data_IF_153470921779
#
_entry.id   IF_153470921779
#
_cell.length_a   1.000
_cell.length_b   1.000
_cell.length_c   1.000
_cell.angle_alpha   90.00
_cell.angle_beta   90.00
_cell.angle_gamma   90.00
#
_symmetry.space_group_name_H-M   'P 1'
#
loop_
_entity.id
_entity.type
_entity.pdbx_description
1 polymer ?
#
# COMPACT_ATOMS: atom_id res chain seq x y z
N UNK A 1 5.10 -55.34 0.36
CA UNK A 1 4.85 -54.11 1.09
C UNK A 1 4.81 -52.74 0.40
N UNK A 2 4.00 -52.58 -0.35
CA UNK A 2 4.16 -50.78 -0.68
C UNK A 2 4.37 -49.92 0.19
N UNK A 3 5.15 -48.94 -0.09
CA UNK A 3 5.50 -47.67 0.58
C UNK A 3 4.00 -46.69 -0.05
N UNK A 4 3.37 -46.36 0.91
CA UNK A 4 2.10 -45.29 0.81
C UNK A 4 3.38 -43.98 1.11
N UNK A 5 3.34 -43.25 -0.40
CA UNK A 5 3.88 -41.88 -0.45
C UNK A 5 2.33 -40.95 0.39
N UNK A 6 3.53 -40.36 1.60
CA UNK A 6 2.53 -39.21 1.85
C UNK A 6 2.73 -38.07 1.14
N UNK A 7 1.59 -37.62 0.35
CA UNK A 7 1.24 -36.64 0.10
C UNK A 7 0.85 -35.28 0.95
N UNK A 8 2.59 -34.60 0.88
CA UNK A 8 2.47 -33.03 1.82
C UNK A 8 1.79 -32.04 0.76
N UNK A 9 0.62 -32.04 1.26
CA UNK A 9 -0.36 -30.68 0.87
C UNK A 9 0.41 -29.25 0.80
N UNK A 10 1.51 -29.28 0.24
CA UNK A 10 2.34 -27.86 0.11
C UNK A 10 1.44 -26.85 -0.03
N UNK A 11 0.26 -25.97 1.41
CA UNK A 11 -0.68 -25.06 0.58
C UNK A 11 0.55 -23.59 0.40
N UNK A 12 0.28 -23.60 -0.69
CA UNK A 12 1.37 -22.73 -1.46
C UNK A 12 0.35 -21.25 -1.16
N UNK A 13 0.84 -20.00 -0.62
CA UNK A 13 -0.08 -18.90 -0.06
C UNK A 13 -0.71 -18.42 -1.45
N UNK A 14 -1.81 -18.09 -1.59
CA UNK A 14 -2.82 -17.64 -2.79
C UNK A 14 -2.49 -16.87 -3.36
N UNK A 15 -1.72 -15.64 -2.70
CA UNK A 15 -0.78 -14.33 -3.31
C UNK A 15 0.49 -14.77 -4.57
N UNK A 16 0.84 -16.13 -4.79
CA UNK A 16 2.06 -16.84 -5.53
C UNK A 16 1.46 -16.70 -6.64
N UNK A 17 0.39 -17.08 -7.14
CA UNK A 17 -0.15 -17.00 -8.15
C UNK A 17 -0.03 -16.06 -9.19
N UNK A 18 0.23 -16.08 -11.01
CA UNK A 18 0.46 -15.31 -11.59
C UNK A 18 -0.91 -14.62 -12.57
N UNK A 19 -2.07 -15.02 -11.79
CA UNK A 19 -3.75 -14.35 -12.08
C UNK A 19 -3.92 -13.15 -11.16
N UNK A 20 -2.99 -13.38 -9.81
CA UNK A 20 -3.43 -12.80 -8.55
C UNK A 20 -2.80 -11.08 -8.68
N UNK A 21 -1.64 -11.67 -9.43
CA UNK A 21 -0.74 -10.47 -9.39
C UNK A 21 -1.49 -9.20 -10.80
N UNK A 22 -1.68 -10.12 -11.65
CA UNK A 22 -2.79 -9.62 -12.68
C UNK A 22 -3.84 -8.48 -12.45
N UNK A 23 -4.76 -9.53 -11.26
CA UNK A 23 -5.81 -8.46 -11.10
C UNK A 23 -5.49 -7.07 -9.98
N UNK A 24 -4.54 -7.97 -9.30
CA UNK A 24 -3.95 -6.73 -8.40
C UNK A 24 -3.57 -5.23 -8.64
N UNK A 25 -2.42 -5.48 -10.49
CA UNK A 25 -2.04 -4.24 -10.98
C UNK A 25 -3.29 -3.78 -12.42
N UNK A 26 -4.22 -4.22 -12.30
CA UNK A 26 -5.51 -3.72 -12.70
C UNK A 26 -6.22 -3.17 -11.66
N UNK A 27 -6.43 -3.49 -10.69
CA UNK A 27 -6.91 -2.67 -9.35
C UNK A 27 -6.09 -1.76 -9.09
N UNK A 28 -4.92 -1.52 -8.87
CA UNK A 28 -3.79 -0.27 -8.81
C UNK A 28 -4.51 0.65 -9.55
N UNK A 29 -4.56 -0.06 -11.05
CA UNK A 29 -4.40 0.96 -12.33
C UNK A 29 -5.69 1.73 -12.24
N UNK A 30 -6.91 1.05 -11.30
CA UNK A 30 -7.95 1.59 -11.91
C UNK A 30 -8.26 3.04 -10.54
N UNK A 31 -7.62 2.56 -9.16
CA UNK A 31 -7.33 3.24 -8.37
C UNK A 31 -6.26 4.63 -8.83
N UNK A 32 -5.25 4.54 -9.62
CA UNK A 32 -4.23 5.25 -10.03
C UNK A 32 -5.06 6.91 -10.87
N UNK A 33 -6.36 5.64 -11.75
CA UNK A 33 -6.78 6.58 -13.12
C UNK A 33 -7.86 7.58 -12.41
N UNK A 34 -8.77 6.90 -11.21
CA UNK A 34 -9.62 7.34 -10.29
C UNK A 34 -9.34 8.50 -9.84
N UNK A 35 -8.34 8.65 -9.55
CA UNK A 35 -7.31 9.76 -8.46
C UNK A 35 -6.70 10.62 -9.26
N UNK A 36 -6.42 10.23 -10.66
CA UNK A 36 -5.95 11.40 -11.39
C UNK A 36 -7.43 11.88 -12.20
N UNK A 37 -8.79 11.71 -11.96
CA UNK A 37 -9.29 12.23 -12.55
C UNK A 37 -10.42 12.91 -11.15
N UNK A 38 -9.96 13.00 -10.53
CA UNK A 38 -10.53 13.58 -9.52
C UNK A 38 -11.97 13.24 -8.61
N UNK A 39 -11.74 11.99 -9.07
CA UNK A 39 -12.89 11.16 -8.39
C UNK A 39 -13.08 10.91 -6.95
N UNK A 40 -14.72 11.37 -6.45
CA UNK A 40 -14.53 10.74 -4.64
C UNK A 40 -14.29 8.80 -4.58
N UNK A 41 -14.58 8.10 -3.25
CA UNK A 41 -14.51 6.85 -3.43
C UNK A 41 -15.69 6.25 -4.17
N UNK A 42 -16.77 6.77 -3.75
CA UNK A 42 -18.04 5.66 -4.63
C UNK A 42 -17.94 6.38 -5.84
N UNK A 43 -17.82 7.11 -6.54
CA UNK A 43 -17.84 7.16 -7.92
C UNK A 43 -16.50 6.29 -8.64
N UNK A 44 -15.27 5.95 -7.52
CA UNK A 44 -13.86 5.03 -8.00
C UNK A 44 -14.49 3.98 -7.71
N UNK A 45 -15.66 3.32 -6.94
CA UNK A 45 -15.62 1.96 -6.74
C UNK A 45 -17.01 1.60 -7.82
N UNK A 46 -17.65 2.65 -8.47
CA UNK A 46 -18.46 2.68 -9.60
C UNK A 46 -17.20 1.92 -10.33
N UNK A 47 -16.66 2.92 -11.32
CA UNK A 47 -15.94 2.64 -11.85
C UNK A 47 -14.69 1.13 -11.76
N UNK A 48 -14.08 0.68 -10.54
CA UNK A 48 -13.80 -0.39 -10.39
C UNK A 48 -14.58 -1.51 -11.12
N UNK A 49 -16.13 -1.66 -10.84
CA UNK A 49 -17.45 -2.35 -10.75
C UNK A 49 -17.41 -2.44 -12.38
N UNK A 50 -17.53 -1.40 -12.78
CA UNK A 50 -17.83 -1.03 -13.87
C UNK A 50 -16.16 -1.72 -14.85
N UNK A 51 -15.25 -1.58 -14.34
CA UNK A 51 -13.87 -1.98 -15.15
C UNK A 51 -13.97 -3.75 -14.97
N UNK A 52 -14.28 -4.21 -14.22
CA UNK A 52 -14.15 -5.67 -13.90
C UNK A 52 -15.30 -6.51 -14.08
N UNK A 53 -16.77 -5.68 -14.63
CA UNK A 53 -17.62 -6.63 -14.24
C UNK A 53 -17.64 -7.80 -15.36
N UNK A 54 -16.87 -7.91 -16.52
CA UNK A 54 -16.77 -8.95 -17.45
C UNK A 54 -15.46 -9.97 -17.43
N UNK A 55 -15.21 -10.24 -16.10
CA UNK A 55 -13.96 -10.99 -15.39
C UNK A 55 -14.89 -12.14 -14.88
N UNK A 56 -14.45 -12.97 -15.46
CA UNK A 56 -14.25 -14.27 -14.82
C UNK A 56 -13.52 -14.91 -14.10
N UNK A 57 -13.42 -15.41 -12.74
CA UNK A 57 -14.71 -14.86 -11.84
C UNK A 57 -14.59 -13.52 -11.69
N UNK A 58 -16.13 -12.94 -11.19
CA UNK A 58 -16.32 -11.35 -11.08
C UNK A 58 -15.47 -11.04 -9.55
N UNK A 59 -15.32 -10.02 -9.56
CA UNK A 59 -14.67 -9.08 -8.64
C UNK A 59 -15.24 -9.15 -7.48
N UNK A 60 -14.43 -9.94 -6.32
CA UNK A 60 -15.20 -10.56 -4.98
C UNK A 60 -14.47 -9.77 -3.62
N UNK A 61 -15.51 -10.31 -2.93
CA UNK A 61 -14.94 -8.98 -1.79
C UNK A 61 -13.53 -8.36 -1.03
N UNK A 62 -12.84 -9.72 -1.51
CA UNK A 62 -11.38 -9.68 -0.91
C UNK A 62 -10.80 -8.01 -1.55
N UNK A 63 -11.38 -8.26 -3.19
CA UNK A 63 -10.47 -7.51 -3.68
C UNK A 63 -11.41 -5.52 -3.88
N UNK A 64 -12.80 -5.64 -3.27
CA UNK A 64 -13.18 -4.97 -3.16
C UNK A 64 -13.02 -3.90 -1.87
N UNK A 65 -12.27 -4.72 -0.96
CA UNK A 65 -11.65 -3.86 0.12
C UNK A 65 -10.03 -3.68 -0.10
N UNK A 66 -9.37 -4.37 -0.85
CA UNK A 66 -8.29 -3.70 -1.31
C UNK A 66 -8.25 -2.84 -2.33
N UNK A 67 -9.31 -2.94 -2.89
CA UNK A 67 -9.51 -1.61 -4.05
C UNK A 67 -9.52 -0.23 -2.91
N UNK A 68 -10.85 -0.34 -1.91
CA UNK A 68 -10.99 0.74 -1.07
C UNK A 68 -9.77 1.35 -0.38
N UNK A 69 -9.25 0.06 0.23
CA UNK A 69 -7.35 0.37 1.23
C UNK A 69 -6.63 1.20 0.30
N UNK A 70 -6.32 0.64 -1.09
CA UNK A 70 -5.22 1.18 -1.68
C UNK A 70 -5.94 2.84 -2.35
N UNK A 71 -7.18 3.00 -2.81
CA UNK A 71 -8.19 4.19 -2.45
C UNK A 71 -7.43 5.52 -1.77
N UNK A 72 -8.10 4.99 -0.50
CA UNK A 72 -7.98 5.88 0.78
C UNK A 72 -6.12 6.03 1.00
N UNK A 73 -5.33 4.77 0.98
CA UNK A 73 -4.27 5.43 1.12
C UNK A 73 -3.63 6.17 0.21
N UNK A 74 -3.74 5.85 -1.34
CA UNK A 74 -3.55 6.63 -2.53
C UNK A 74 -3.81 8.19 -2.25
N UNK A 75 -5.19 8.50 -2.24
CA UNK A 75 -5.70 9.80 -1.57
C UNK A 75 -5.08 10.58 -0.26
N UNK A 76 -4.99 9.57 0.88
CA UNK A 76 -4.15 10.48 2.00
C UNK A 76 -2.85 10.67 1.61
N UNK A 77 -2.29 10.02 0.72
CA UNK A 77 -0.88 10.33 0.22
C UNK A 77 -0.88 11.57 -0.76
N UNK A 78 -1.70 11.40 -1.48
CA UNK A 78 -2.09 12.95 -2.08
C UNK A 78 -1.96 14.20 -1.34
N UNK A 79 -3.21 14.31 -0.46
CA UNK A 79 -3.90 15.02 0.42
C UNK A 79 -2.84 15.17 1.56
N UNK A 80 -1.86 14.65 1.66
CA UNK A 80 -0.92 15.15 2.72
C UNK A 80 0.10 16.27 2.65
N UNK A 81 0.29 17.55 3.43
CA UNK A 81 0.98 18.23 3.28
C UNK A 81 2.08 18.52 4.32
N UNK A 82 3.28 18.35 4.29
CA UNK A 82 4.56 18.20 4.86
C UNK A 82 5.21 19.34 4.72
N UNK A 83 5.26 20.01 5.78
CA UNK A 83 6.27 21.76 5.27
C UNK A 83 7.51 21.76 5.67
N UNK A 84 8.04 20.43 6.47
CA UNK A 84 9.42 20.10 6.76
C UNK A 84 9.85 18.71 7.57
N UNK A 85 10.94 18.73 7.53
CA UNK A 85 11.40 17.52 7.48
C UNK A 85 11.29 16.73 8.85
N UNK A 86 11.85 17.62 9.93
CA UNK A 86 11.37 17.44 11.32
C UNK A 86 9.46 17.04 11.06
N UNK A 87 8.88 17.23 10.39
CA UNK A 87 7.03 16.81 10.30
C UNK A 87 6.84 15.31 9.43
N UNK A 88 7.87 15.21 8.46
CA UNK A 88 7.73 14.11 8.27
C UNK A 88 8.53 12.71 8.93
N UNK A 89 9.92 13.45 9.48
CA UNK A 89 10.75 12.29 10.25
C UNK A 89 9.16 11.62 11.45
N UNK A 90 8.70 12.81 12.08
CA UNK A 90 7.31 12.19 12.89
C UNK A 90 5.98 11.41 12.57
N UNK A 91 6.12 11.61 11.18
CA UNK A 91 5.14 10.56 10.47
C UNK A 91 5.78 9.30 10.12
N UNK A 92 6.92 9.09 10.29
CA UNK A 92 7.53 7.87 10.15
C UNK A 92 8.02 7.46 11.55
N UNK A 93 7.59 8.28 13.09
CA UNK A 93 7.85 7.51 14.34
C UNK A 93 9.48 8.26 14.67
N UNK A 94 10.36 8.41 13.65
CA UNK A 94 11.73 8.77 13.99
C UNK A 94 11.65 10.37 15.19
N UNK A 95 12.84 9.85 15.84
CA UNK A 95 12.46 11.00 16.57
C UNK A 95 14.14 11.88 16.16
N UNK A 96 13.85 13.72 16.73
CA UNK A 96 14.81 14.48 16.22
C UNK A 96 16.48 14.47 16.82
N UNK A 97 16.21 13.54 17.50
CA UNK A 97 17.63 13.39 17.80
C UNK A 97 18.49 12.36 16.87
N UNK A 98 17.70 12.04 15.95
CA UNK A 98 18.46 11.05 14.73
C UNK A 98 18.56 11.99 13.21
N UNK A 99 18.46 13.64 13.38
CA UNK A 99 18.46 14.43 12.84
C UNK A 99 19.56 14.73 11.98
N UNK A 100 20.76 14.57 12.93
CA UNK A 100 22.14 14.45 12.68
C UNK A 100 22.64 13.57 11.87
N UNK A 101 21.96 12.68 11.20
CA UNK A 101 22.83 11.93 10.82
C UNK A 101 23.13 12.21 8.80
N UNK A 102 23.61 11.67 8.25
CA UNK A 102 24.12 12.05 6.75
C UNK A 102 22.79 11.66 5.93
N UNK A 103 22.53 12.28 5.18
CA UNK A 103 21.07 11.85 4.19
C UNK A 103 21.03 10.29 3.79
N UNK A 104 22.24 9.45 3.40
CA UNK A 104 21.86 8.17 2.77
C UNK A 104 21.76 7.27 4.15
N UNK A 105 22.06 7.22 5.30
CA UNK A 105 21.59 7.16 6.70
C UNK A 105 20.48 7.75 6.84
N UNK A 106 19.66 8.58 6.90
CA UNK A 106 18.60 9.21 7.11
C UNK A 106 17.63 8.37 6.47
N UNK A 107 18.09 8.14 4.74
CA UNK A 107 17.15 7.53 4.07
C UNK A 107 16.59 6.61 4.07
N UNK A 108 17.72 5.37 4.74
CA UNK A 108 18.05 4.23 4.90
C UNK A 108 16.95 3.90 5.82
N UNK A 109 17.16 4.96 7.28
CA UNK A 109 16.31 4.50 8.41
C UNK A 109 14.90 4.97 8.37
N UNK A 110 14.87 6.05 7.31
CA UNK A 110 13.45 6.35 6.71
C UNK A 110 12.50 5.47 6.18
N UNK A 111 13.17 4.79 5.06
CA UNK A 111 12.81 3.13 4.06
C UNK A 111 12.47 2.19 5.57
N UNK A 112 13.37 1.66 6.27
CA UNK A 112 13.33 1.26 7.59
C UNK A 112 12.11 1.08 8.17
N UNK A 113 11.64 2.67 8.87
CA UNK A 113 10.44 2.51 9.38
C UNK A 113 9.39 2.27 8.81
N UNK A 114 9.01 3.42 7.59
CA UNK A 114 7.61 3.12 6.86
C UNK A 114 7.68 1.32 6.86
N UNK A 115 8.84 0.61 5.86
CA UNK A 115 8.57 -0.56 5.88
C UNK A 115 7.86 -1.44 7.31
N UNK A 116 8.23 -0.71 8.22
CA UNK A 116 8.17 -1.56 9.77
C UNK A 116 6.42 -1.22 9.90
N UNK A 117 6.24 -0.08 9.92
CA UNK A 117 4.84 0.38 10.11
C UNK A 117 3.81 0.27 9.09
N UNK A 118 4.33 -0.24 7.95
CA UNK A 118 3.28 -0.80 6.51
C UNK A 118 2.90 -2.04 7.07
N UNK A 119 4.09 -3.38 7.52
CA UNK A 119 3.70 -4.47 7.29
C UNK A 119 3.28 -4.77 8.85
N UNK A 120 3.49 -3.89 10.20
CA UNK A 120 2.24 -3.54 10.95
C UNK A 120 0.78 -2.89 11.02
N UNK A 121 0.88 -2.54 10.18
CA UNK A 121 -0.63 -1.69 9.77
C UNK A 121 -1.06 -2.49 8.68
N UNK A 122 -0.64 -3.47 8.16
CA UNK A 122 -1.35 -3.83 6.96
C UNK A 122 -0.90 -5.66 6.77
N UNK A 123 -0.85 -5.81 8.26
CA UNK A 123 -0.82 -7.56 8.29
C UNK A 123 -2.51 -8.44 7.80
N UNK A 124 -3.67 -7.66 7.52
CA UNK A 124 -4.52 -8.10 6.68
C UNK A 124 -5.26 -7.34 5.91
N UNK A 125 -6.22 -7.57 5.27
CA UNK A 125 -6.83 -6.66 4.21
C UNK A 125 -7.86 -5.90 5.41
N UNK A 126 -8.41 -5.69 6.39
CA UNK A 126 -9.16 -5.20 7.39
C UNK A 126 -8.47 -4.16 7.96
N UNK A 127 -7.14 -4.64 8.43
CA UNK A 127 -6.20 -3.65 9.58
C UNK A 127 -5.81 -2.60 8.32
N UNK A 128 -5.57 -3.08 6.87
CA UNK A 128 -4.86 -2.80 5.88
C UNK A 128 -6.14 -1.09 5.68
N UNK A 129 -7.03 -1.78 5.25
CA UNK A 129 -8.23 -1.08 5.03
C UNK A 129 -8.29 0.10 6.03
N UNK A 130 -8.73 -0.31 7.36
CA UNK A 130 -8.37 0.45 8.83
C UNK A 130 -7.90 1.58 8.79
N UNK A 131 -6.60 1.26 8.44
CA UNK A 131 -5.40 2.34 8.66
C UNK A 131 -4.38 2.85 7.40
N UNK A 132 -5.38 2.62 6.22
CA UNK A 132 -4.88 2.93 5.28
C UNK A 132 -4.46 4.61 5.02
N UNK A 133 -5.04 5.36 5.54
CA UNK A 133 -5.03 6.84 5.15
C UNK A 133 -3.35 6.82 6.38
N UNK A 134 -3.62 6.49 7.19
CA UNK A 134 -2.06 6.32 7.98
C UNK A 134 -0.74 6.20 7.55
N UNK A 135 -0.87 4.84 6.12
CA UNK A 135 0.54 4.50 5.40
C UNK A 135 0.33 5.04 4.26
N UNK A 136 -0.78 5.83 3.95
CA UNK A 136 -0.71 7.12 2.67
C UNK A 136 0.10 8.52 3.57
N UNK A 137 -0.45 8.74 4.43
CA UNK A 137 0.64 10.14 5.34
C UNK A 137 1.88 9.54 5.19
N UNK A 138 2.32 7.87 5.81
CA UNK A 138 3.72 7.88 5.78
C UNK A 138 4.13 7.79 4.74
N UNK A 139 3.64 7.24 3.72
CA UNK A 139 3.96 7.20 2.01
C UNK A 139 4.58 8.48 1.55
N UNK A 140 3.66 8.98 2.07
CA UNK A 140 4.38 10.79 1.79
C UNK A 140 5.42 11.48 2.35
N UNK A 141 5.65 11.00 3.81
CA UNK A 141 6.63 11.41 4.14
C UNK A 141 8.06 10.87 3.99
N UNK A 142 7.84 9.48 3.89
CA UNK A 142 9.06 8.33 3.07
C UNK A 142 9.44 9.66 1.56
N UNK A 143 8.54 9.88 0.91
CA UNK A 143 8.71 10.26 -1.13
C UNK A 143 9.57 11.38 -0.25
N UNK A 144 8.65 12.30 0.69
CA UNK A 144 9.18 13.69 1.20
C UNK A 144 10.78 13.42 1.35
N UNK A 145 11.09 12.58 2.38
CA UNK A 145 12.56 12.13 3.15
C UNK A 145 13.43 12.15 1.57
N UNK A 146 12.74 11.20 0.75
CA UNK A 146 13.49 10.95 -0.12
C UNK A 146 13.89 11.36 -1.56
N UNK A 147 12.83 12.88 -1.61
CA UNK A 147 13.02 13.51 -3.35
C UNK A 147 13.57 14.78 -2.18
N UNK A 148 13.54 15.12 -1.20
CA UNK A 148 14.73 15.99 -0.55
C UNK A 148 16.41 15.32 -0.71
N UNK A 149 16.53 15.70 -2.24
CA UNK A 149 17.67 15.60 -3.03
C UNK A 149 18.03 16.71 -3.19
N UNK A 150 19.26 17.40 -3.26
CA UNK A 150 19.52 18.41 -3.02
C UNK A 150 19.25 19.71 -2.70
N UNK A 151 19.62 20.51 -1.66
CA UNK A 151 20.10 21.90 -1.19
C UNK A 151 21.64 21.31 -0.39
#
# INVERSE_FOLDING_TARGET
>A
MEKAASVTNKRYPVSSLPVYRHRLAIIQKIVLDSLAQGCDEAEALGLFFWKLADLEPPAGNKEHLLFCALFRMHQSCLNTRIDSREEALKLLGITSGELDLPPKKTIGRAKAAYWKHFNELSSDLKMFLSNASKIGAMKKALSFITDCKSI
#
